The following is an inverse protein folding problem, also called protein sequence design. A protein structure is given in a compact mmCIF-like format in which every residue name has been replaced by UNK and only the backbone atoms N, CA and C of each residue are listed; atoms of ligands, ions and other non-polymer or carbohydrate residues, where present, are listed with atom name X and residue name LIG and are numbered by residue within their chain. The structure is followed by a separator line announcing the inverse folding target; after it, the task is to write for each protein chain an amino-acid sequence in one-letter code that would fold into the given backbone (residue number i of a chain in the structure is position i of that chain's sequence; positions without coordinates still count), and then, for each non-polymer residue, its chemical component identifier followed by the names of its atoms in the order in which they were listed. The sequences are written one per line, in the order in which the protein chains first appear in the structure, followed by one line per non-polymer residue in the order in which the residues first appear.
data_IF_560276003269
#
_entry.id   IF_560276003269
#
_cell.length_a   1.000
_cell.length_b   1.000
_cell.length_c   1.000
_cell.angle_alpha   90.00
_cell.angle_beta   90.00
_cell.angle_gamma   90.00
#
_symmetry.space_group_name_H-M   'P 1'
#
loop_
_entity.id
_entity.type
_entity.pdbx_description
1 polymer ?
#
# COMPACT_ATOMS: atom_id res chain seq x y z
N UNK A 1 48.39 -9.68 -50.22
CA UNK A 1 47.74 -9.57 -48.55
C UNK A 1 46.84 -8.58 -48.47
N UNK A 2 45.59 -8.59 -49.03
CA UNK A 2 44.53 -8.12 -48.54
C UNK A 2 43.88 -7.76 -47.83
N UNK A 3 43.46 -6.53 -47.12
CA UNK A 3 42.43 -6.67 -45.66
C UNK A 3 41.15 -6.52 -46.51
N UNK A 4 40.50 -7.42 -45.70
CA UNK A 4 38.91 -7.43 -46.16
C UNK A 4 38.21 -6.35 -45.64
N UNK A 5 37.70 -5.57 -46.27
CA UNK A 5 36.54 -4.86 -46.21
C UNK A 5 35.59 -5.94 -44.94
N UNK A 6 35.28 -4.96 -43.98
CA UNK A 6 33.65 -5.47 -43.39
C UNK A 6 33.02 -4.16 -43.10
N UNK A 7 32.19 -4.59 -43.48
CA UNK A 7 30.58 -3.80 -43.83
C UNK A 7 30.30 -4.03 -42.28
N UNK A 8 30.51 -2.60 -41.32
CA UNK A 8 29.25 -2.99 -40.10
C UNK A 8 27.86 -2.39 -40.83
N UNK A 9 27.05 -3.09 -40.23
CA UNK A 9 25.84 -2.98 -40.04
C UNK A 9 24.97 -2.18 -39.35
N UNK A 10 24.60 -1.37 -39.45
CA UNK A 10 24.22 -0.35 -38.47
C UNK A 10 22.93 -1.23 -38.26
N UNK A 11 21.77 -1.92 -37.35
CA UNK A 11 21.13 -2.23 -37.52
C UNK A 11 20.06 -0.69 -36.36
N UNK A 12 19.38 -0.71 -37.13
CA UNK A 12 18.44 0.82 -36.52
C UNK A 12 17.04 0.24 -36.52
N UNK A 13 16.74 -0.72 -35.22
CA UNK A 13 15.38 -0.93 -34.82
C UNK A 13 14.92 0.13 -34.27
N UNK A 14 13.96 0.74 -35.21
CA UNK A 14 12.84 1.31 -34.73
C UNK A 14 11.68 0.62 -33.85
N UNK A 15 11.95 0.05 -32.58
CA UNK A 15 10.94 -0.10 -31.72
C UNK A 15 9.72 1.24 -31.73
N UNK A 16 8.47 0.63 -32.15
CA UNK A 16 7.40 1.52 -31.89
C UNK A 16 6.95 0.98 -30.65
N UNK A 17 7.41 1.76 -29.59
CA UNK A 17 6.61 1.45 -27.87
C UNK A 17 5.78 2.19 -28.16
N UNK A 18 4.14 1.10 -28.09
CA UNK A 18 3.20 1.66 -27.45
C UNK A 18 3.66 1.79 -25.73
N UNK A 19 3.10 3.51 -25.80
CA UNK A 19 3.09 3.77 -24.54
C UNK A 19 1.52 3.64 -23.50
N UNK A 20 1.51 2.72 -22.71
CA UNK A 20 0.47 2.89 -21.97
C UNK A 20 -0.09 3.72 -20.64
N UNK A 21 -0.91 4.72 -21.06
CA UNK A 21 -1.40 5.68 -19.99
C UNK A 21 -2.50 5.71 -19.12
N UNK A 22 -2.67 5.49 -17.68
CA UNK A 22 -3.64 5.37 -17.18
C UNK A 22 -4.22 6.54 -16.33
N UNK A 23 -5.37 7.21 -17.12
CA UNK A 23 -5.80 8.79 -16.62
C UNK A 23 -6.78 8.67 -14.94
N UNK A 24 -6.52 9.50 -14.10
CA UNK A 24 -7.22 9.17 -12.88
C UNK A 24 -8.30 10.31 -13.28
N UNK A 25 -9.53 10.37 -12.43
CA UNK A 25 -10.07 11.57 -12.76
C UNK A 25 -9.98 12.69 -12.06
N UNK A 26 -8.78 12.65 -11.47
CA UNK A 26 -8.28 13.89 -11.43
C UNK A 26 -7.07 14.67 -12.49
N UNK A 27 -7.20 13.73 -13.39
CA UNK A 27 -5.93 14.08 -14.57
C UNK A 27 -4.59 13.72 -14.75
N UNK A 28 -4.12 13.46 -13.43
CA UNK A 28 -3.19 12.01 -13.08
C UNK A 28 -2.66 11.46 -14.05
N UNK A 29 -1.94 10.89 -13.93
CA UNK A 29 -1.41 9.48 -15.14
C UNK A 29 0.08 9.62 -14.83
N UNK A 30 0.05 7.74 -14.67
CA UNK A 30 1.53 7.35 -14.43
C UNK A 30 1.39 6.62 -15.90
N UNK A 31 2.20 6.70 -16.48
CA UNK A 31 3.10 6.37 -17.92
C UNK A 31 3.89 5.03 -17.72
N UNK A 32 3.59 3.77 -18.23
CA UNK A 32 4.08 2.32 -18.22
C UNK A 32 4.00 2.05 -19.64
N UNK A 33 5.08 0.89 -20.28
CA UNK A 33 5.24 0.07 -21.48
C UNK A 33 4.14 -1.45 -21.31
N UNK A 34 3.83 -1.42 -22.23
CA UNK A 34 2.79 -3.08 -22.35
C UNK A 34 1.13 -2.80 -21.96
N UNK A 35 1.11 -3.86 -21.94
CA UNK A 35 -0.10 -3.90 -21.21
C UNK A 35 -0.91 -3.81 -19.71
N UNK A 36 0.16 -3.86 -18.44
CA UNK A 36 -0.21 -3.59 -17.09
C UNK A 36 1.74 -2.72 -16.97
N UNK A 37 1.54 -2.17 -15.90
CA UNK A 37 2.46 -1.45 -15.34
C UNK A 37 3.87 -2.67 -14.60
N UNK A 38 4.71 -2.80 -14.84
CA UNK A 38 6.01 -3.63 -14.39
C UNK A 38 6.88 -2.89 -14.36
N UNK A 39 7.39 -3.31 -12.70
CA UNK A 39 8.50 -2.76 -11.81
C UNK A 39 9.67 -4.05 -11.64
N UNK A 40 11.23 -3.76 -11.96
CA UNK A 40 12.06 -4.81 -11.58
C UNK A 40 12.35 -3.82 -10.36
N UNK A 41 12.33 -5.36 -9.41
CA UNK A 41 13.05 -5.28 -8.00
C UNK A 41 14.79 -4.50 -8.31
N UNK A 42 15.24 -3.98 -8.96
CA UNK A 42 16.67 -3.12 -8.84
C UNK A 42 16.58 -1.84 -8.19
N UNK A 43 17.99 -1.21 -8.07
CA UNK A 43 18.21 -0.15 -7.90
C UNK A 43 17.83 0.79 -9.28
N UNK A 44 17.58 1.69 -8.87
CA UNK A 44 17.46 3.24 -9.76
C UNK A 44 15.78 2.79 -10.58
N UNK A 45 15.21 2.25 -10.11
CA UNK A 45 13.57 1.82 -10.80
C UNK A 45 12.66 3.14 -11.54
N UNK A 46 12.41 3.39 -12.39
CA UNK A 46 12.02 4.59 -12.90
C UNK A 46 10.37 4.44 -12.84
N UNK A 47 9.99 5.37 -12.16
CA UNK A 47 8.32 5.41 -12.54
C UNK A 47 8.18 7.06 -13.27
N UNK A 48 7.44 7.08 -14.36
CA UNK A 48 7.23 8.13 -15.21
C UNK A 48 6.08 8.57 -15.01
N UNK A 49 5.00 9.81 -15.10
CA UNK A 49 4.20 10.39 -15.07
C UNK A 49 3.50 11.81 -15.45
N UNK A 50 2.58 12.37 -15.03
CA UNK A 50 2.18 13.86 -14.93
C UNK A 50 1.10 13.58 -13.99
N UNK A 51 0.82 15.12 -14.03
CA UNK A 51 -0.39 15.41 -12.68
C UNK A 51 -0.84 16.72 -13.44
N UNK A 52 -1.80 17.36 -12.35
CA UNK A 52 -2.34 18.17 -13.11
C UNK A 52 -2.31 19.71 -12.36
N UNK A 53 -0.93 19.32 -11.31
CA UNK A 53 -0.21 20.31 -10.07
C UNK A 53 0.55 20.94 -11.06
N UNK A 54 0.65 22.42 -10.43
CA UNK A 54 1.63 23.35 -11.00
C UNK A 54 3.29 23.05 -10.50
N UNK A 55 4.00 23.35 -11.29
CA UNK A 55 5.54 22.82 -11.09
C UNK A 55 5.63 23.11 -9.51
N UNK A 56 6.66 22.45 -9.14
CA UNK A 56 7.05 23.02 -8.02
C UNK A 56 6.19 22.55 -6.42
N UNK A 57 5.33 22.09 -7.11
CA UNK A 57 4.01 21.28 -5.87
C UNK A 57 4.77 20.19 -5.50
N UNK A 58 5.00 19.85 -4.59
CA UNK A 58 5.09 18.20 -3.58
C UNK A 58 3.83 17.11 -3.70
N UNK A 59 4.66 16.49 -4.46
CA UNK A 59 3.63 15.45 -4.68
C UNK A 59 4.60 13.97 -4.12
N UNK A 60 3.58 13.24 -3.40
CA UNK A 60 4.30 11.63 -2.86
C UNK A 60 3.89 10.59 -3.84
N UNK A 61 4.69 9.65 -4.30
CA UNK A 61 4.65 8.44 -5.04
C UNK A 61 4.89 7.64 -4.43
N UNK A 62 4.22 6.43 -3.97
CA UNK A 62 3.71 5.41 -3.00
C UNK A 62 3.56 4.04 -3.70
N UNK A 63 4.66 3.07 -3.59
CA UNK A 63 4.36 1.64 -4.20
C UNK A 63 4.15 1.14 -2.68
N UNK A 64 3.22 0.07 -3.14
CA UNK A 64 2.52 -1.02 -1.65
C UNK A 64 2.58 -2.09 -2.32
N UNK A 65 2.56 -3.14 -1.30
CA UNK A 65 2.54 -4.61 -2.28
C UNK A 65 0.87 -4.93 -1.72
N UNK A 66 0.80 -5.60 -2.91
CA UNK A 66 -0.96 -6.20 -2.42
C UNK A 66 -1.05 -7.71 -2.83
N UNK A 67 -1.89 -8.05 -1.69
CA UNK A 67 -2.60 -9.50 -1.79
C UNK A 67 -1.37 -10.27 -0.96
N UNK A 68 -1.26 -11.53 -1.06
CA UNK A 68 0.01 -12.55 -0.44
C UNK A 68 1.00 -12.73 -0.43
N UNK A 69 1.72 -11.75 -1.49
CA UNK A 69 2.81 -11.28 -1.10
C UNK A 69 3.98 -10.74 0.31
N UNK A 70 4.96 -10.58 0.12
CA UNK A 70 5.62 -10.25 0.94
C UNK A 70 6.10 -8.64 1.05
N UNK A 71 5.14 -8.24 2.59
CA UNK A 71 4.65 -7.06 2.67
C UNK A 71 5.65 -5.80 2.50
N UNK A 72 5.58 -5.39 1.98
CA UNK A 72 5.76 -3.73 1.96
C UNK A 72 5.56 -2.17 1.26
N UNK A 73 5.93 -1.62 1.89
CA UNK A 73 5.99 -0.10 1.56
C UNK A 73 7.06 0.99 1.13
N UNK A 74 6.98 1.17 0.11
CA UNK A 74 7.87 2.36 -0.18
C UNK A 74 7.35 3.53 -0.69
N UNK A 75 7.49 5.33 -0.35
CA UNK A 75 7.41 6.46 -0.66
C UNK A 75 8.28 6.85 -0.82
N UNK A 76 8.47 8.27 -2.14
CA UNK A 76 9.52 9.00 -2.16
C UNK A 76 8.65 10.65 -2.21
N UNK A 77 8.75 11.53 -1.73
CA UNK A 77 8.30 13.00 -2.23
C UNK A 77 9.36 13.57 -3.13
N UNK A 78 8.45 14.04 -4.26
CA UNK A 78 9.14 14.51 -5.51
C UNK A 78 8.29 16.16 -5.58
N UNK A 79 8.76 16.64 -6.12
CA UNK A 79 8.68 18.27 -6.73
C UNK A 79 8.20 17.91 -8.49
N UNK A 80 6.81 18.21 -8.67
CA UNK A 80 6.39 18.28 -9.76
C UNK A 80 7.20 18.78 -11.15
N UNK A 81 7.85 18.54 -12.05
CA UNK A 81 8.26 19.55 -12.88
C UNK A 81 7.28 20.22 -13.77
N UNK A 82 7.96 20.54 -14.92
CA UNK A 82 7.41 21.84 -16.01
C UNK A 82 6.05 20.81 -16.58
N UNK A 83 5.15 21.01 -17.05
CA UNK A 83 3.84 20.68 -17.22
C UNK A 83 3.41 19.45 -16.94
N UNK A 84 3.60 19.79 -15.40
CA UNK A 84 2.98 18.70 -14.60
C UNK A 84 3.40 17.12 -14.33
N UNK A 85 4.47 17.08 -15.37
CA UNK A 85 5.35 16.07 -15.65
C UNK A 85 6.49 15.85 -14.05
N UNK A 86 6.39 14.09 -14.01
CA UNK A 86 7.56 13.64 -12.78
C UNK A 86 7.95 12.70 -13.40
N UNK A 87 9.19 12.64 -12.92
CA UNK A 87 10.17 11.32 -13.00
C UNK A 87 10.14 10.61 -11.27
N UNK A 88 10.29 9.80 -10.48
CA UNK A 88 10.90 9.12 -9.33
C UNK A 88 11.67 8.05 -9.87
N UNK A 89 13.08 8.28 -9.08
CA UNK A 89 13.69 6.95 -9.15
C UNK A 89 13.21 6.13 -7.68
N UNK A 90 13.09 4.91 -7.30
CA UNK A 90 12.78 4.12 -6.34
C UNK A 90 13.93 3.18 -6.43
N UNK A 91 14.84 2.80 -4.88
CA UNK A 91 16.00 1.48 -5.01
C UNK A 91 14.87 0.35 -4.27
N UNK A 92 14.92 -0.20 -5.45
CA UNK A 92 14.45 -1.81 -5.00
C UNK A 92 15.09 -3.07 -5.06
N UNK A 93 16.22 -2.81 -4.91
CA UNK A 93 17.47 -4.04 -5.39
C UNK A 93 17.02 -4.98 -3.77
N UNK A 94 17.15 -4.00 -2.67
CA UNK A 94 16.47 -4.93 -0.98
C UNK A 94 14.99 -6.09 -1.49
N UNK A 95 14.54 -5.54 -2.62
CA UNK A 95 13.51 -6.58 -2.81
C UNK A 95 13.89 -7.88 -3.92
N UNK A 96 14.91 -7.75 -4.73
CA UNK A 96 15.19 -8.78 -5.36
C UNK A 96 15.59 -10.07 -4.66
N UNK A 97 15.71 -10.25 -3.51
CA UNK A 97 15.68 -11.61 -2.82
C UNK A 97 14.17 -12.51 -2.66
N UNK A 98 13.47 -10.97 -2.48
CA UNK A 98 11.67 -11.77 -1.88
C UNK A 98 11.07 -12.14 -3.14
N UNK A 99 9.87 -12.50 -2.98
CA UNK A 99 9.11 -13.23 -4.06
C UNK A 99 8.26 -11.71 -4.66
N UNK A 100 8.23 -11.72 -5.46
CA UNK A 100 7.59 -10.57 -6.50
C UNK A 100 6.28 -11.15 -6.22
N UNK A 101 5.19 -10.31 -7.38
CA UNK A 101 3.94 -9.67 -7.44
C UNK A 101 3.04 -8.82 -7.26
N UNK A 102 1.53 -8.72 -7.15
CA UNK A 102 0.74 -7.71 -7.36
C UNK A 102 1.67 -6.17 -6.36
N UNK A 103 1.42 -5.44 -7.14
CA UNK A 103 1.76 -3.86 -6.21
C UNK A 103 0.60 -2.65 -6.52
N UNK A 104 0.81 -1.85 -5.64
CA UNK A 104 -0.29 -0.29 -6.05
C UNK A 104 1.10 0.28 -6.13
N UNK A 105 0.73 0.80 -7.38
CA UNK A 105 0.88 2.72 -7.24
C UNK A 105 0.75 3.54 -7.59
N UNK A 106 0.64 4.47 -6.28
CA UNK A 106 -0.02 5.64 -5.89
C UNK A 106 0.55 6.96 -5.91
N UNK A 107 -0.26 8.07 -6.39
CA UNK A 107 0.15 9.49 -6.72
C UNK A 107 -0.70 10.35 -5.13
N UNK A 108 0.00 11.05 -4.39
CA UNK A 108 -0.41 11.75 -3.37
C UNK A 108 -0.19 13.03 -3.11
N UNK A 109 -1.18 13.36 -3.07
CA UNK A 109 -0.73 15.04 -2.34
C UNK A 109 -0.85 14.97 -1.25
N UNK A 110 0.02 15.44 0.16
CA UNK A 110 -0.18 15.01 1.60
C UNK A 110 -0.24 13.91 1.87
N UNK A 111 -1.73 13.58 2.53
CA UNK A 111 -2.53 12.12 2.77
C UNK A 111 -3.21 11.97 2.43
N UNK A 112 -3.92 12.54 0.93
CA UNK A 112 -4.52 12.20 -0.33
C UNK A 112 -4.38 11.54 -1.19
N UNK A 113 -5.04 10.23 -1.26
CA UNK A 113 -4.76 9.24 -2.79
C UNK A 113 -5.38 10.03 -3.68
N UNK A 114 -4.59 10.62 -4.83
CA UNK A 114 -5.09 11.36 -6.10
C UNK A 114 -5.66 10.39 -7.45
N UNK A 115 -4.62 9.23 -7.49
CA UNK A 115 -4.57 8.18 -8.27
C UNK A 115 -3.48 7.52 -7.80
N UNK A 116 -4.20 5.92 -8.11
CA UNK A 116 -3.47 4.58 -7.77
C UNK A 116 -3.86 3.65 -9.02
N UNK A 117 -2.54 3.01 -9.43
CA UNK A 117 -3.12 1.96 -10.18
C UNK A 117 -2.22 0.52 -9.91
N UNK A 118 -2.90 -0.81 -10.50
CA UNK A 118 -1.95 -2.26 -10.22
C UNK A 118 -1.06 -2.36 -11.07
N UNK A 119 -0.01 -3.03 -10.69
CA UNK A 119 1.03 -3.51 -11.31
C UNK A 119 1.44 -4.63 -10.88
N UNK A 120 2.58 -5.19 -11.74
CA UNK A 120 3.46 -6.83 -10.87
C UNK A 120 5.24 -5.83 -10.40
N UNK A 121 5.35 -6.61 -9.58
CA UNK A 121 6.50 -6.42 -9.16
C UNK A 121 7.89 -7.56 -9.69
N UNK A 122 8.50 -7.87 -10.23
CA UNK A 122 9.50 -8.93 -10.83
C UNK A 122 10.68 -8.84 -10.46
N UNK A 123 11.63 -9.58 -9.44
CA UNK A 123 12.56 -10.14 -9.01
C UNK A 123 13.31 -11.20 -9.79
N UNK A 124 14.82 -10.94 -10.08
CA UNK A 124 15.17 -11.24 -10.97
C UNK A 124 16.26 -12.04 -9.91
N UNK A 125 16.06 -12.09 -9.00
CA UNK A 125 17.33 -13.05 -8.17
C UNK A 125 17.33 -13.97 -6.66
N UNK A 126 15.59 -14.08 -6.66
CA UNK A 126 15.26 -15.15 -5.37
C UNK A 126 15.62 -15.88 -5.84
N UNK A 127 16.45 -16.60 -4.72
CA UNK A 127 16.47 -17.99 -4.67
C UNK A 127 15.77 -19.20 -4.67
N UNK A 128 15.81 -20.11 -5.18
CA UNK A 128 15.56 -21.90 -5.31
C UNK A 128 14.79 -22.01 -4.31
N UNK A 129 13.32 -21.85 -3.75
CA UNK A 129 13.36 -22.07 -2.13
C UNK A 129 12.80 -21.11 -1.08
N UNK A 130 12.76 -20.14 -1.63
CA UNK A 130 12.25 -19.26 -0.76
C UNK A 130 11.14 -18.91 -0.33
N UNK A 131 10.81 -19.19 1.29
CA UNK A 131 9.22 -19.74 1.81
C UNK A 131 8.82 -18.41 2.34
N UNK A 132 9.56 -17.05 2.02
CA UNK A 132 8.87 -15.27 2.33
C UNK A 132 7.80 -15.30 1.75
N UNK A 133 6.52 -16.64 2.46
CA UNK A 133 5.24 -16.01 2.45
C UNK A 133 4.78 -15.15 3.45
N UNK A 134 4.03 -14.09 3.24
CA UNK A 134 3.29 -13.17 4.25
C UNK A 134 3.04 -14.46 5.41
N UNK A 135 3.04 -13.90 6.57
CA UNK A 135 2.44 -14.37 8.07
C UNK A 135 1.03 -14.81 7.28
N UNK A 136 0.21 -15.77 7.20
CA UNK A 136 -0.97 -16.16 7.37
C UNK A 136 -1.31 -15.57 8.70
N UNK A 137 -2.09 -14.66 8.31
CA UNK A 137 -2.64 -14.43 9.73
C UNK A 137 -3.99 -14.94 9.74
N UNK A 138 -4.14 -16.43 10.10
CA UNK A 138 -4.93 -16.98 10.22
C UNK A 138 -5.97 -16.65 11.69
N UNK A 139 -6.49 -15.20 11.43
CA UNK A 139 -7.77 -15.26 12.26
C UNK A 139 -8.26 -16.02 12.45
N UNK A 140 -7.94 -17.24 13.34
CA UNK A 140 -8.90 -18.12 13.64
C UNK A 140 -9.81 -17.40 14.84
N UNK A 141 -11.10 -17.16 14.24
CA UNK A 141 -11.92 -16.45 14.87
C UNK A 141 -12.68 -17.76 15.99
N UNK A 142 -12.55 -18.31 16.88
CA UNK A 142 -13.56 -18.90 17.20
C UNK A 142 -14.77 -18.90 17.12
N UNK A 143 -15.33 -19.83 16.35
CA UNK A 143 -16.76 -19.63 16.02
C UNK A 143 -17.88 -19.73 16.86
N UNK A 144 -18.36 -18.01 17.38
CA UNK A 144 -19.39 -18.23 18.59
C UNK A 144 -20.62 -18.52 17.83
N UNK A 145 -21.01 -19.83 18.45
CA UNK A 145 -22.45 -19.91 18.51
C UNK A 145 -23.29 -18.70 18.50
N UNK A 146 -24.87 -17.85 18.08
CA UNK A 146 -25.29 -17.35 17.97
C UNK A 146 -25.91 -17.95 19.92
N UNK A 147 -25.73 -17.02 20.94
CA UNK A 147 -26.78 -17.45 21.94
C UNK A 147 -28.05 -16.99 21.64
N UNK A 148 -28.94 -18.39 22.28
CA UNK A 148 -30.16 -18.32 22.05
C UNK A 148 -30.79 -17.26 23.26
N UNK A 149 -31.39 -16.14 23.03
CA UNK A 149 -31.97 -15.15 24.02
C UNK A 149 -32.18 -15.64 25.17
N UNK A 150 -31.79 -14.73 26.40
CA UNK A 150 -32.23 -14.83 27.44
C UNK A 150 -31.72 -13.33 28.25
N UNK A 151 -33.10 -12.56 28.24
CA UNK A 151 -33.49 -11.31 29.40
C UNK A 151 -32.80 -11.88 30.48
N UNK A 152 -32.05 -10.75 31.08
CA UNK A 152 -31.80 -10.30 32.47
C UNK A 152 -30.84 -8.92 32.81
N UNK A 153 -31.38 -7.75 32.84
CA UNK A 153 -31.38 -6.92 33.67
C UNK A 153 -29.91 -6.70 34.12
N UNK A 154 -29.58 -5.11 33.88
CA UNK A 154 -29.42 -4.26 34.89
C UNK A 154 -27.23 -3.76 35.05
N UNK A 155 -27.33 -2.26 35.02
CA UNK A 155 -26.32 -1.55 35.64
C UNK A 155 -25.03 -1.29 35.13
N UNK A 156 -25.15 0.29 34.59
CA UNK A 156 -24.06 1.61 34.96
C UNK A 156 -22.69 1.27 34.40
N UNK A 157 -22.06 2.03 33.80
CA UNK A 157 -20.88 2.54 33.59
C UNK A 157 -19.92 2.12 33.53
N UNK A 158 -19.19 2.77 32.69
CA UNK A 158 -17.31 2.51 32.35
C UNK A 158 -16.81 1.80 32.57
N UNK A 159 -15.61 1.60 31.46
CA UNK A 159 -14.44 0.77 31.25
C UNK A 159 -14.33 -0.80 32.08
N UNK A 160 -14.20 -1.38 30.84
CA UNK A 160 -14.45 -2.49 30.81
C UNK A 160 -13.93 -3.86 30.01
N UNK A 161 -12.40 -3.61 29.74
CA UNK A 161 -11.35 -4.38 28.64
C UNK A 161 -11.65 -5.76 29.58
N UNK A 162 -12.58 -6.91 29.17
CA UNK A 162 -12.74 -8.48 29.14
C UNK A 162 -11.05 -9.23 28.75
N UNK A 163 -10.28 -9.55 29.73
CA UNK A 163 -9.13 -10.46 29.39
C UNK A 163 -9.55 -11.93 29.28
N UNK A 164 -9.61 -12.39 28.52
CA UNK A 164 -10.09 -13.79 28.44
C UNK A 164 -8.74 -14.56 28.87
N UNK A 165 -8.42 -14.63 29.88
CA UNK A 165 -7.10 -15.37 30.84
C UNK A 165 -6.07 -15.51 31.38
N UNK A 166 -6.25 -14.58 32.26
CA UNK A 166 -5.20 -14.77 33.67
C UNK A 166 -5.80 -14.62 34.84
N UNK A 167 -5.68 -15.56 35.76
CA UNK A 167 -6.37 -15.77 37.19
C UNK A 167 -6.64 -15.05 37.87
N UNK A 168 -7.39 -14.44 38.75
CA UNK A 168 -8.00 -14.64 40.15
C UNK A 168 -6.83 -12.75 40.56
N UNK A 169 -7.52 -11.48 41.05
CA UNK A 169 -7.10 -11.00 42.51
C UNK A 169 -8.52 -10.72 42.75
N UNK A 170 -8.40 -10.84 44.21
CA UNK A 170 -9.84 -10.03 45.24
C UNK A 170 -9.28 -8.49 45.50
N UNK A 171 -10.09 -8.05 45.54
CA UNK A 171 -9.76 -6.74 46.54
C UNK A 171 -10.93 -5.93 46.98
N UNK A 172 -11.57 -5.26 48.63
CA UNK A 172 -12.84 -5.33 49.50
C UNK A 172 -13.11 -4.05 49.30
N UNK A 173 -14.01 -3.42 49.28
CA UNK A 173 -14.51 -2.30 49.56
C UNK A 173 -14.34 -0.87 48.57
N UNK A 174 -15.55 0.42 48.57
CA UNK A 174 -15.78 0.75 49.91
C UNK A 174 -17.39 1.71 48.99
N UNK A 175 -18.61 1.62 49.36
CA UNK A 175 -19.87 2.43 49.11
C UNK A 175 -19.22 3.92 49.35
N UNK A 176 -19.88 5.17 48.45
CA UNK A 176 -20.65 6.34 48.98
C UNK A 176 -21.77 6.87 47.98
N UNK A 177 -22.75 6.78 48.02
CA UNK A 177 -23.68 7.12 47.86
C UNK A 177 -24.16 8.68 47.96
N UNK A 178 -24.67 9.75 46.93
CA UNK A 178 -25.48 10.80 46.96
C UNK A 178 -26.32 11.71 46.33
N UNK A 179 -27.66 10.98 46.37
CA UNK A 179 -28.46 11.33 45.49
C UNK A 179 -28.96 12.68 45.69
N UNK A 180 -29.35 13.45 44.29
CA UNK A 180 -30.04 14.28 44.24
C UNK A 180 -30.83 14.92 43.03
N UNK A 181 -32.11 14.08 42.26
CA UNK A 181 -33.45 14.78 42.27
C UNK A 181 -33.85 16.01 41.30
N UNK A 182 -34.36 15.84 40.37
CA UNK A 182 -35.49 16.42 39.70
C UNK A 182 -35.68 17.44 39.04
N UNK A 183 -36.31 17.48 37.59
CA UNK A 183 -37.17 18.15 37.00
C UNK A 183 -36.79 19.39 36.27
N UNK A 184 -36.60 19.60 35.16
CA UNK A 184 -38.13 19.85 34.56
C UNK A 184 -38.37 19.68 32.75
N UNK A 185 -39.38 19.27 32.21
CA UNK A 185 -39.32 19.37 31.03
C UNK A 185 -40.23 20.69 30.50
N UNK A 186 -39.78 21.49 29.67
CA UNK A 186 -40.77 21.81 28.65
C UNK A 186 -40.24 22.59 27.32
N UNK A 187 -40.69 22.29 26.19
CA UNK A 187 -40.83 23.14 24.97
C UNK A 187 -39.95 24.53 24.59
#
# INVERSE_FOLDING_TARGET
MHPLRQFTVVFVLLFLVTAGAATAANGAVIEYSGDELVLDAAADQQIHGTTPFEEGTVVGIRVKSIGDTHPFLVSKAIRVGENGTFVVSFDLDELAPLRGGPVEVSIRNNESEIHAIEGVLVTNNMPDGSTLSPPTTSTDRPSTEPPTETTTTTTTSSSGFEIPGFGVLAAVGSILALAVTIRMTRD
#
